data_IF_816790632974
#
_entry.id   IF_816790632974
#
_cell.length_a   1.000
_cell.length_b   1.000
_cell.length_c   1.000
_cell.angle_alpha   90.00
_cell.angle_beta   90.00
_cell.angle_gamma   90.00
#
_symmetry.space_group_name_H-M   'P 1'
#
loop_
_entity.id
_entity.type
_entity.pdbx_description
1 polymer ?
#
# COMPACT_ATOMS: atom_id res chain seq x y z
N UNK A 1 -61.97 59.88 -12.36
CA UNK A 1 -61.66 59.74 -11.49
C UNK A 1 -61.13 59.73 -10.02
N UNK A 2 -61.60 59.36 -9.39
CA UNK A 2 -61.73 59.96 -7.93
C UNK A 2 -60.01 59.36 -7.35
N UNK A 3 -59.44 60.35 -6.45
CA UNK A 3 -58.07 60.48 -6.15
C UNK A 3 -57.71 58.94 -5.68
N UNK A 4 -58.52 57.82 -4.70
CA UNK A 4 -58.06 56.67 -4.42
C UNK A 4 -58.46 55.79 -5.61
N UNK A 5 -58.74 55.93 -7.06
CA UNK A 5 -59.01 54.99 -8.19
C UNK A 5 -57.88 55.50 -8.47
N UNK A 6 -57.37 56.86 -8.78
CA UNK A 6 -55.72 57.19 -9.72
C UNK A 6 -55.09 56.46 -8.74
N UNK A 7 -55.10 56.65 -7.44
CA UNK A 7 -54.00 55.95 -6.86
C UNK A 7 -53.50 54.04 -7.01
N UNK A 8 -54.95 53.62 -6.94
CA UNK A 8 -54.89 52.03 -6.85
C UNK A 8 -54.19 51.80 -8.63
N UNK A 9 -54.90 52.49 -9.57
CA UNK A 9 -54.34 52.33 -10.76
C UNK A 9 -52.64 52.61 -10.77
N UNK A 10 -51.97 53.34 -10.26
CA UNK A 10 -50.57 53.38 -10.08
C UNK A 10 -49.98 52.51 -9.77
N UNK A 11 -50.66 52.02 -8.90
CA UNK A 11 -50.08 50.50 -7.97
C UNK A 11 -50.19 49.67 -9.24
N UNK A 12 -51.03 49.01 -9.82
CA UNK A 12 -51.88 47.98 -10.59
C UNK A 12 -50.55 48.06 -12.16
N UNK A 13 -50.43 49.62 -12.48
CA UNK A 13 -49.31 49.44 -13.52
C UNK A 13 -47.96 49.91 -12.97
N UNK A 14 -47.47 50.04 -11.67
CA UNK A 14 -46.14 50.18 -11.72
C UNK A 14 -45.64 48.19 -11.12
N UNK A 15 -46.68 47.24 -10.49
CA UNK A 15 -46.61 45.87 -10.12
C UNK A 15 -46.54 45.68 -11.62
N UNK A 16 -47.01 46.19 -13.16
CA UNK A 16 -46.93 45.52 -14.28
C UNK A 16 -45.39 45.67 -14.75
N UNK A 17 -44.71 46.60 -14.44
CA UNK A 17 -43.62 47.20 -14.71
C UNK A 17 -43.33 47.66 -15.45
N UNK A 18 -44.42 48.64 -15.24
CA UNK A 18 -44.75 50.37 -16.53
C UNK A 18 -43.35 51.28 -15.47
N UNK A 19 -42.45 52.25 -17.01
CA UNK A 19 -42.27 52.97 -16.14
C UNK A 19 -42.51 54.42 -15.96
N UNK A 20 -42.07 54.95 -15.64
CA UNK A 20 -42.58 56.16 -14.61
C UNK A 20 -43.14 56.95 -16.05
N UNK A 21 -42.67 57.44 -17.10
CA UNK A 21 -43.42 58.10 -17.97
C UNK A 21 -44.67 57.21 -18.64
N UNK A 22 -44.80 55.90 -19.05
CA UNK A 22 -45.88 55.01 -18.81
C UNK A 22 -47.32 55.65 -18.12
N UNK A 23 -46.35 55.31 -16.68
CA UNK A 23 -47.57 55.98 -15.34
C UNK A 23 -48.42 57.19 -15.65
N UNK A 24 -47.59 57.84 -15.78
CA UNK A 24 -47.75 59.66 -15.92
C UNK A 24 -48.65 59.52 -17.13
N UNK A 25 -48.57 58.83 -18.19
CA UNK A 25 -49.17 58.44 -19.84
C UNK A 25 -50.66 58.20 -19.06
N UNK A 26 -50.90 57.00 -19.12
CA UNK A 26 -52.08 56.25 -18.69
C UNK A 26 -53.04 56.46 -17.22
N UNK A 27 -52.16 57.18 -16.18
CA UNK A 27 -52.79 57.48 -15.46
C UNK A 27 -53.28 58.85 -14.94
N UNK A 28 -52.63 59.54 -15.83
CA UNK A 28 -52.79 61.35 -16.15
C UNK A 28 -52.46 61.61 -14.38
N UNK A 29 -51.71 61.53 -13.86
CA UNK A 29 -51.02 62.09 -12.59
C UNK A 29 -49.29 62.14 -12.70
N UNK A 30 -49.46 63.83 -11.58
CA UNK A 30 -47.76 63.87 -11.83
C UNK A 30 -46.81 62.95 -11.71
N UNK A 31 -45.48 63.12 -12.01
CA UNK A 31 -44.12 62.12 -11.14
C UNK A 31 -43.59 62.35 -9.81
N UNK A 32 -44.30 63.42 -9.10
CA UNK A 32 -44.55 63.50 -7.80
C UNK A 32 -45.72 63.06 -7.46
N UNK A 33 -46.47 62.67 -7.80
CA UNK A 33 -47.75 62.12 -7.27
C UNK A 33 -47.55 60.94 -7.47
N UNK A 34 -47.19 60.40 -8.58
CA UNK A 34 -46.59 58.70 -8.57
C UNK A 34 -45.33 58.13 -7.36
N UNK A 35 -44.85 59.32 -7.14
CA UNK A 35 -43.74 59.13 -6.28
C UNK A 35 -44.07 58.74 -4.91
N UNK A 36 -44.91 59.89 -4.62
CA UNK A 36 -45.50 59.30 -3.10
C UNK A 36 -46.57 58.33 -3.07
N UNK A 37 -47.35 57.75 -3.71
CA UNK A 37 -48.11 56.84 -4.26
C UNK A 37 -47.20 55.79 -4.00
N UNK A 38 -46.48 55.20 -4.97
CA UNK A 38 -45.42 54.23 -4.78
C UNK A 38 -44.51 54.22 -3.50
N UNK A 39 -43.79 55.10 -3.07
CA UNK A 39 -43.17 55.28 -1.94
C UNK A 39 -44.26 55.07 -0.21
N UNK A 40 -45.64 55.65 -0.38
CA UNK A 40 -46.88 54.75 0.63
C UNK A 40 -46.70 53.36 0.40
N UNK A 41 -46.88 52.61 -0.78
CA UNK A 41 -46.54 51.43 -0.86
C UNK A 41 -45.48 50.39 -1.24
N UNK A 42 -44.20 51.28 -0.74
CA UNK A 42 -43.29 50.24 -0.85
C UNK A 42 -42.90 49.94 -1.66
N UNK A 43 -43.04 50.09 -2.67
CA UNK A 43 -42.64 49.75 -3.84
C UNK A 43 -42.05 50.94 -5.01
N UNK A 44 -41.31 51.51 -4.20
CA UNK A 44 -40.62 52.40 -4.77
C UNK A 44 -39.23 52.01 -6.12
N UNK A 45 -39.42 52.67 -7.36
CA UNK A 45 -38.60 51.89 -8.49
C UNK A 45 -37.03 52.25 -8.10
N UNK A 46 -36.52 52.65 -6.72
CA UNK A 46 -35.14 52.92 -6.42
C UNK A 46 -34.72 52.11 -5.10
N UNK A 47 -35.61 50.80 -5.20
CA UNK A 47 -35.10 49.50 -4.37
C UNK A 47 -34.13 49.27 -6.09
N UNK A 48 -33.05 48.60 -5.50
CA UNK A 48 -31.37 48.58 -6.38
C UNK A 48 -32.32 46.73 -6.94
N UNK A 49 -31.98 46.25 -8.28
CA UNK A 49 -32.23 45.03 -8.52
C UNK A 49 -31.83 44.30 -7.79
N UNK A 50 -30.31 44.02 -7.04
CA UNK A 50 -29.80 43.20 -5.99
C UNK A 50 -30.85 42.91 -4.39
N UNK A 51 -31.80 44.68 -4.24
CA UNK A 51 -32.69 44.29 -3.16
C UNK A 51 -33.65 43.65 -3.48
N UNK A 52 -34.03 43.71 -4.39
CA UNK A 52 -35.40 42.68 -5.16
C UNK A 52 -34.93 41.76 -5.89
N UNK A 53 -34.18 41.22 -5.71
CA UNK A 53 -33.40 39.65 -5.56
C UNK A 53 -33.45 39.72 -4.60
N UNK A 54 -32.98 39.65 -3.48
CA UNK A 54 -32.74 39.23 -2.14
C UNK A 54 -33.84 38.98 -1.37
N UNK A 55 -35.07 39.70 -1.71
CA UNK A 55 -36.71 39.91 -1.13
C UNK A 55 -37.04 38.31 -2.17
N UNK A 56 -36.86 38.33 -3.15
CA UNK A 56 -37.19 37.07 -3.82
C UNK A 56 -36.53 35.96 -3.39
N UNK A 57 -35.67 35.41 -2.55
CA UNK A 57 -34.95 35.00 -1.98
C UNK A 57 -35.05 34.36 -1.03
N UNK A 58 -35.33 35.82 0.45
CA UNK A 58 -35.98 35.66 1.45
C UNK A 58 -37.62 34.76 1.19
N UNK A 59 -38.14 34.90 -0.35
CA UNK A 59 -39.73 34.33 -0.08
C UNK A 59 -39.48 32.69 -1.12
N UNK A 60 -38.32 32.00 -0.87
CA UNK A 60 -37.34 30.79 -0.71
C UNK A 60 -37.80 30.80 -2.46
N UNK A 61 -37.60 31.68 -3.17
CA UNK A 61 -37.43 31.49 -4.74
C UNK A 61 -36.37 30.75 -5.27
N UNK A 62 -36.26 30.15 -6.61
CA UNK A 62 -35.15 30.01 -6.87
C UNK A 62 -34.55 30.90 -7.48
N UNK A 63 -32.77 30.29 -7.99
CA UNK A 63 -32.31 31.42 -9.00
C UNK A 63 -32.92 30.94 -10.44
N UNK A 64 -33.23 30.32 -10.61
CA UNK A 64 -34.29 30.24 -12.28
C UNK A 64 -35.67 31.17 -12.22
N UNK A 65 -36.12 30.68 -11.14
CA UNK A 65 -37.72 32.08 -10.69
C UNK A 65 -37.58 33.21 -10.78
N UNK A 66 -36.38 33.81 -10.08
CA UNK A 66 -35.77 35.09 -10.03
C UNK A 66 -35.23 35.47 -11.11
N UNK A 67 -34.54 34.75 -12.01
CA UNK A 67 -34.29 35.44 -13.22
C UNK A 67 -35.37 35.62 -14.16
N UNK A 68 -36.83 34.45 -14.08
CA UNK A 68 -37.57 34.79 -14.55
C UNK A 68 -37.94 36.64 -14.23
N UNK A 69 -38.27 36.51 -13.20
CA UNK A 69 -39.01 37.32 -12.76
C UNK A 69 -38.46 39.01 -13.23
N UNK A 70 -37.16 38.83 -13.07
CA UNK A 70 -36.40 39.85 -12.85
C UNK A 70 -35.81 40.45 -14.30
N UNK A 71 -35.94 39.58 -14.98
CA UNK A 71 -35.34 39.83 -16.17
C UNK A 71 -33.81 39.58 -16.41
N UNK A 72 -33.52 38.46 -15.50
CA UNK A 72 -31.75 38.80 -15.31
C UNK A 72 -30.92 37.44 -15.97
N UNK A 73 -29.68 37.83 -16.31
CA UNK A 73 -29.35 36.51 -16.77
C UNK A 73 -28.89 35.31 -16.18
N UNK A 74 -28.87 34.36 -16.41
CA UNK A 74 -28.89 33.16 -15.47
C UNK A 74 -27.60 33.22 -14.17
N UNK A 75 -26.41 33.86 -15.60
CA UNK A 75 -24.99 34.34 -14.51
C UNK A 75 -25.30 35.02 -12.88
N UNK A 76 -26.03 36.69 -13.78
CA UNK A 76 -26.19 37.26 -12.62
C UNK A 76 -27.30 36.87 -11.62
N UNK A 77 -28.00 35.74 -12.02
CA UNK A 77 -29.00 35.73 -10.46
C UNK A 77 -28.53 34.31 -10.13
N UNK A 78 -27.66 33.41 -10.44
CA UNK A 78 -26.31 32.86 -9.51
C UNK A 78 -25.37 33.46 -8.54
N UNK A 79 -24.90 34.37 -9.52
CA UNK A 79 -24.38 35.65 -8.17
C UNK A 79 -24.86 36.10 -7.80
N UNK A 80 -25.95 36.88 -7.67
CA UNK A 80 -26.76 37.27 -6.71
C UNK A 80 -27.52 36.35 -5.67
N UNK A 81 -27.45 34.30 -5.94
CA UNK A 81 -28.18 33.43 -5.20
C UNK A 81 -26.52 33.23 -3.96
N UNK A 82 -25.37 33.83 -4.38
CA UNK A 82 -24.21 33.10 -3.76
C UNK A 82 -24.11 34.38 -2.81
N UNK A 83 -24.44 35.54 -3.27
CA UNK A 83 -24.10 37.10 -2.55
C UNK A 83 -25.58 36.79 -1.03
N UNK A 84 -26.55 36.61 -1.38
CA UNK A 84 -27.81 36.21 -0.40
C UNK A 84 -26.92 35.16 0.53
N UNK A 85 -26.74 34.34 0.52
CA UNK A 85 -25.85 33.02 1.10
C UNK A 85 -25.01 33.77 2.01
N UNK A 86 -24.16 34.18 1.10
CA UNK A 86 -23.32 35.06 1.90
C UNK A 86 -23.89 36.31 3.09
N UNK A 87 -24.86 36.85 2.79
CA UNK A 87 -25.12 38.01 3.47
C UNK A 87 -26.24 37.48 4.98
N UNK A 88 -26.27 36.50 4.66
CA UNK A 88 -27.08 35.34 5.53
C UNK A 88 -26.15 34.80 6.46
N UNK A 89 -25.01 34.97 6.40
CA UNK A 89 -23.76 34.43 7.52
C UNK A 89 -23.58 33.05 7.35
N UNK A 90 -24.56 32.26 6.74
CA UNK A 90 -24.20 30.62 6.07
C UNK A 90 -22.84 30.83 5.65
N UNK A 91 -21.97 31.74 5.59
CA UNK A 91 -20.53 31.79 4.95
C UNK A 91 -20.17 30.56 5.24
N UNK A 92 -19.87 29.76 6.16
CA UNK A 92 -19.33 28.65 6.69
C UNK A 92 -19.65 27.20 5.45
N UNK A 93 -20.81 27.06 6.02
CA UNK A 93 -21.18 26.35 4.28
C UNK A 93 -20.96 26.61 2.96
N UNK A 94 -21.17 27.70 3.06
CA UNK A 94 -20.91 28.38 1.44
C UNK A 94 -19.35 28.09 1.51
N UNK A 95 -18.47 28.54 1.73
CA UNK A 95 -16.99 28.20 1.95
C UNK A 95 -16.66 26.97 1.29
N UNK A 96 -17.17 26.27 2.25
CA UNK A 96 -16.84 24.31 2.33
C UNK A 96 -17.52 23.78 0.99
N UNK A 97 -18.25 24.58 0.90
CA UNK A 97 -19.26 24.22 -0.30
C UNK A 97 -18.42 24.33 -1.52
N UNK A 98 -18.07 25.43 -2.03
CA UNK A 98 -16.89 26.15 -2.96
C UNK A 98 -15.72 25.31 -3.34
N UNK A 99 -15.20 24.57 -1.70
CA UNK A 99 -13.84 23.84 -1.58
C UNK A 99 -14.23 22.39 -2.19
N UNK A 100 -15.36 21.85 -2.00
CA UNK A 100 -15.27 20.31 -2.91
C UNK A 100 -16.50 20.24 -3.81
N UNK A 101 -17.18 21.36 -4.79
CA UNK A 101 -18.32 21.92 -5.16
C UNK A 101 -18.03 20.62 -6.70
N UNK A 102 -16.54 20.47 -6.95
CA UNK A 102 -16.02 19.36 -8.11
C UNK A 102 -16.03 18.39 -7.84
N UNK A 103 -16.29 17.52 -6.35
CA UNK A 103 -16.53 16.56 -6.04
C UNK A 103 -17.14 16.07 -4.82
N UNK A 104 -18.43 16.51 -4.69
CA UNK A 104 -19.45 16.70 -3.42
C UNK A 104 -19.27 15.50 -2.56
N UNK A 105 -19.49 13.77 -3.85
CA UNK A 105 -19.56 13.00 -3.28
C UNK A 105 -18.87 12.19 -1.81
N UNK A 106 -17.77 12.39 -1.60
CA UNK A 106 -17.28 11.41 -0.29
C UNK A 106 -17.44 12.22 1.06
N UNK A 107 -18.09 13.50 0.62
CA UNK A 107 -18.84 14.22 2.25
C UNK A 107 -20.24 13.92 2.12
N UNK A 108 -21.21 13.31 1.24
CA UNK A 108 -22.67 13.31 1.26
C UNK A 108 -22.26 11.78 1.80
N UNK A 109 -21.43 10.80 1.40
CA UNK A 109 -21.13 9.64 1.88
C UNK A 109 -20.78 9.39 3.09
N UNK A 110 -19.92 10.40 3.64
CA UNK A 110 -19.47 10.37 5.03
C UNK A 110 -20.76 10.79 5.94
N UNK A 111 -21.84 12.12 5.12
CA UNK A 111 -22.82 12.12 6.46
C UNK A 111 -23.78 10.32 6.22
N UNK A 112 -24.15 9.58 5.16
CA UNK A 112 -25.05 9.05 4.96
C UNK A 112 -24.55 7.93 5.99
N UNK A 113 -23.22 7.66 6.06
CA UNK A 113 -22.33 6.41 6.37
C UNK A 113 -22.50 6.86 8.06
N UNK A 114 -22.42 8.11 9.02
CA UNK A 114 -22.31 8.63 9.80
C UNK A 114 -24.00 8.72 10.70
N UNK A 115 -24.96 8.61 9.77
CA UNK A 115 -26.31 8.48 10.08
C UNK A 115 -26.79 6.83 9.83
N UNK A 116 -26.54 6.01 9.16
CA UNK A 116 -26.36 4.48 9.44
C UNK A 116 -25.74 3.74 10.27
N UNK A 117 -24.90 4.56 10.75
CA UNK A 117 -23.90 4.28 11.90
C UNK A 117 -24.57 4.55 13.75
N UNK A 118 -25.52 5.54 13.34
CA UNK A 118 -25.93 6.36 14.49
C UNK A 118 -25.39 7.30 15.57
N UNK A 119 -24.29 8.00 14.28
CA UNK A 119 -23.34 8.42 15.16
C UNK A 119 -23.56 9.66 14.86
N UNK A 120 -23.51 10.48 16.09
CA UNK A 120 -23.92 11.83 15.98
C UNK A 120 -22.45 12.59 15.46
N UNK A 121 -22.74 14.59 15.34
CA UNK A 121 -21.65 15.06 14.59
C UNK A 121 -20.54 14.86 16.25
N UNK A 122 -20.44 15.17 17.55
CA UNK A 122 -19.52 15.07 18.13
C UNK A 122 -18.58 13.80 18.33
N UNK A 123 -19.34 12.61 17.60
CA UNK A 123 -18.55 11.57 17.23
C UNK A 123 -18.19 11.37 15.97
N UNK A 124 -18.46 11.87 14.90
CA UNK A 124 -18.10 12.00 13.79
C UNK A 124 -16.52 12.79 14.13
N UNK A 125 -16.93 14.13 14.72
CA UNK A 125 -15.62 14.80 14.97
C UNK A 125 -14.52 13.96 15.83
N UNK A 126 -14.75 13.09 16.74
CA UNK A 126 -14.16 12.51 17.57
C UNK A 126 -13.13 11.18 16.61
N UNK A 127 -13.91 10.73 16.00
CA UNK A 127 -13.34 9.71 15.11
C UNK A 127 -12.26 10.02 13.95
N UNK A 128 -13.05 10.99 13.57
CA UNK A 128 -11.81 11.81 12.18
C UNK A 128 -10.70 12.63 12.80
N UNK A 129 -10.32 13.01 14.42
CA UNK A 129 -9.52 13.16 14.69
C UNK A 129 -8.22 12.12 15.03
N UNK A 130 -9.05 10.67 15.59
CA UNK A 130 -8.40 9.72 16.00
C UNK A 130 -7.95 9.24 14.43
N UNK A 131 -8.71 9.37 13.66
CA UNK A 131 -8.35 8.59 12.33
C UNK A 131 -7.35 9.36 11.77
N UNK A 132 -7.11 10.93 12.30
CA UNK A 132 -5.66 11.55 11.15
C UNK A 132 -4.34 11.37 12.23
N UNK A 133 -4.80 10.98 13.81
CA UNK A 133 -3.61 10.92 14.43
C UNK A 133 -3.17 9.71 14.13
N UNK A 134 -3.81 8.24 14.19
CA UNK A 134 -3.58 7.07 14.59
C UNK A 134 -3.18 6.02 12.80
N UNK A 135 -4.45 6.69 12.22
CA UNK A 135 -4.17 5.82 10.94
C UNK A 135 -2.74 6.13 9.96
N UNK A 136 -2.27 7.15 9.94
CA UNK A 136 -0.99 6.87 9.47
C UNK A 136 0.15 5.93 10.34
N UNK A 137 0.06 5.98 11.80
CA UNK A 137 0.89 5.54 12.47
C UNK A 137 0.16 3.70 12.37
N UNK A 138 -0.09 3.34 12.30
CA UNK A 138 -1.03 1.97 12.34
C UNK A 138 -0.51 1.41 10.85
N UNK A 139 -0.79 2.15 9.54
CA UNK A 139 -0.05 1.68 8.48
C UNK A 139 1.26 1.60 7.87
N UNK A 140 1.89 2.82 8.80
CA UNK A 140 3.07 2.40 8.68
C UNK A 140 3.92 1.13 9.67
N UNK A 141 3.38 0.85 10.41
CA UNK A 141 3.46 -0.48 11.38
C UNK A 141 3.03 -2.06 10.51
N UNK A 142 2.01 -1.29 9.94
CA UNK A 142 1.49 -2.53 8.94
C UNK A 142 2.29 -2.79 8.33
N UNK A 143 3.31 -1.79 7.30
CA UNK A 143 3.71 -1.77 5.86
C UNK A 143 5.40 -2.05 6.37
N UNK A 144 5.87 -2.02 7.75
CA UNK A 144 7.06 -2.29 8.27
C UNK A 144 6.86 -3.89 9.02
N UNK A 145 5.92 -4.39 9.29
CA UNK A 145 5.93 -5.92 9.81
C UNK A 145 5.36 -6.86 8.14
N UNK A 146 4.94 -6.06 7.51
CA UNK A 146 4.58 -6.86 6.22
C UNK A 146 5.90 -7.09 5.43
N UNK A 147 7.00 -5.78 5.84
CA UNK A 147 8.05 -6.21 4.90
C UNK A 147 9.04 -6.92 6.00
N UNK A 148 9.29 -7.32 7.10
CA UNK A 148 9.35 -8.11 8.66
C UNK A 148 9.37 -9.07 7.65
N UNK A 149 8.39 -9.73 7.79
CA UNK A 149 7.35 -11.16 7.75
C UNK A 149 8.09 -11.83 6.33
N UNK A 150 8.06 -10.61 5.09
CA UNK A 150 8.77 -11.72 3.74
C UNK A 150 10.49 -11.34 4.07
N UNK A 151 11.19 -10.43 4.66
CA UNK A 151 12.77 -11.07 5.14
C UNK A 151 12.24 -12.50 5.76
N UNK A 152 11.65 -12.58 6.76
CA UNK A 152 12.17 -13.67 7.20
C UNK A 152 11.07 -15.15 6.87
N UNK A 153 10.30 -14.84 5.03
CA UNK A 153 9.99 -15.90 5.07
C UNK A 153 10.96 -16.06 3.95
N UNK A 154 11.90 -15.76 3.25
CA UNK A 154 12.85 -15.55 2.62
C UNK A 154 13.99 -15.62 3.08
N UNK A 155 14.51 -15.86 4.22
CA UNK A 155 15.26 -16.66 5.16
C UNK A 155 15.06 -17.88 5.47
N UNK A 156 13.67 -18.26 5.83
CA UNK A 156 12.89 -19.40 6.18
C UNK A 156 13.72 -20.06 4.63
N UNK A 157 13.19 -20.08 3.74
CA UNK A 157 13.13 -20.42 2.21
C UNK A 157 14.88 -21.14 1.93
N UNK A 158 15.66 -19.97 2.31
CA UNK A 158 16.95 -19.71 1.82
C UNK A 158 17.76 -21.22 2.75
N UNK A 159 17.30 -21.28 4.33
CA UNK A 159 17.56 -21.91 5.18
C UNK A 159 17.39 -24.05 4.67
N UNK A 160 16.18 -23.77 4.82
CA UNK A 160 15.36 -24.86 3.85
C UNK A 160 16.00 -25.51 2.29
N UNK A 161 16.75 -24.40 1.73
CA UNK A 161 17.39 -24.82 0.01
C UNK A 161 18.85 -25.37 1.06
N UNK A 162 19.29 -24.84 1.72
CA UNK A 162 21.06 -25.19 2.17
C UNK A 162 20.54 -26.45 3.22
N UNK A 163 19.30 -26.53 3.90
CA UNK A 163 19.32 -27.89 4.26
C UNK A 163 19.47 -29.18 3.52
N UNK A 164 18.77 -29.04 2.59
CA UNK A 164 18.03 -29.56 1.76
C UNK A 164 19.67 -30.00 1.07
N UNK A 165 20.16 -29.33 -0.08
CA UNK A 165 21.63 -29.39 -0.26
C UNK A 165 22.60 -29.91 0.97
N UNK A 166 22.60 -29.99 1.96
CA UNK A 166 23.26 -30.65 3.14
C UNK A 166 22.96 -32.48 3.07
N UNK A 167 21.75 -32.35 2.70
CA UNK A 167 21.27 -33.72 2.60
C UNK A 167 21.86 -34.52 1.85
N UNK A 168 21.17 -33.50 0.92
CA UNK A 168 21.95 -34.41 -0.97
C UNK A 168 23.25 -34.90 -0.32
N UNK A 169 24.15 -33.78 -0.23
CA UNK A 169 25.44 -34.01 0.24
C UNK A 169 26.14 -35.19 0.98
N UNK A 170 24.98 -35.42 2.07
CA UNK A 170 25.17 -36.82 2.77
C UNK A 170 24.87 -37.73 2.27
N UNK A 171 23.73 -38.03 1.53
CA UNK A 171 23.47 -39.06 0.45
C UNK A 171 24.63 -39.38 -0.55
N UNK A 172 25.60 -38.88 -1.26
CA UNK A 172 26.58 -38.43 -1.96
C UNK A 172 27.91 -39.40 -1.10
N UNK A 173 27.79 -39.01 -0.09
CA UNK A 173 29.18 -39.09 0.94
C UNK A 173 28.66 -40.56 1.64
N UNK A 174 27.38 -40.82 1.73
CA UNK A 174 27.01 -42.42 2.07
C UNK A 174 27.28 -43.36 1.39
N UNK A 175 27.06 -42.84 0.06
CA UNK A 175 27.27 -43.94 -1.32
C UNK A 175 28.92 -44.25 -1.39
N UNK A 176 29.38 -42.68 -1.24
CA UNK A 176 31.20 -42.91 -1.33
C UNK A 176 31.66 -43.94 -0.56
N UNK A 177 31.58 -44.18 1.06
CA UNK A 177 31.74 -44.48 1.74
C UNK A 177 31.23 -45.64 1.79
N UNK A 178 30.52 -46.45 1.37
CA UNK A 178 29.65 -47.64 1.00
C UNK A 178 30.72 -48.13 -0.26
N UNK A 179 31.41 -47.39 -1.40
CA UNK A 179 32.31 -48.10 -2.36
C UNK A 179 33.34 -48.03 -1.52
N UNK A 180 33.88 -47.38 -0.42
CA UNK A 180 34.86 -47.86 0.04
C UNK A 180 35.52 -48.81 0.69
N UNK A 181 34.16 -48.83 1.38
CA UNK A 181 34.20 -50.22 1.98
C UNK A 181 34.02 -51.64 1.20
N UNK A 182 33.58 -51.32 0.23
CA UNK A 182 33.58 -52.33 -0.81
C UNK A 182 35.19 -53.23 -1.27
N UNK A 183 35.70 -51.90 -1.72
CA UNK A 183 37.27 -51.56 -2.35
C UNK A 183 38.19 -51.97 -1.09
N UNK A 184 37.75 -51.67 0.02
CA UNK A 184 38.92 -52.41 1.45
C UNK A 184 38.44 -53.83 1.59
N UNK A 185 37.32 -54.10 1.39
CA UNK A 185 37.14 -55.70 1.16
C UNK A 185 37.79 -56.53 0.57
N UNK A 186 37.27 -56.02 -1.08
CA UNK A 186 38.32 -56.99 -2.14
C UNK A 186 40.08 -56.51 -2.05
N UNK A 187 40.50 -55.31 -1.25
CA UNK A 187 42.05 -55.46 -0.99
C UNK A 187 42.58 -56.58 -0.14
N UNK A 188 41.56 -56.72 1.05
CA UNK A 188 41.45 -57.64 2.45
C UNK A 188 41.42 -59.20 1.35
N UNK A 189 40.44 -59.39 0.62
CA UNK A 189 40.73 -60.66 0.04
C UNK A 189 41.39 -61.13 -0.89
N UNK A 190 42.13 -59.77 -1.63
CA UNK A 190 43.40 -60.38 -2.95
C UNK A 190 44.65 -60.75 -1.27
N UNK A 191 44.75 -60.09 -0.27
CA UNK A 191 45.75 -59.77 0.64
C UNK A 191 45.53 -61.34 1.20
N UNK A 192 44.49 -62.01 1.47
CA UNK A 192 45.00 -63.34 2.02
C UNK A 192 45.04 -64.15 0.85
N UNK A 193 44.74 -64.24 -0.13
CA UNK A 193 45.04 -64.99 -1.54
C UNK A 193 46.30 -64.71 -1.58
N UNK A 194 47.52 -63.92 -1.63
CA UNK A 194 48.40 -63.75 -1.88
C UNK A 194 49.35 -64.20 -0.27
N UNK A 195 48.81 -64.17 0.71
CA UNK A 195 49.48 -64.58 1.87
C UNK A 195 49.33 -66.31 1.91
N UNK A 196 48.18 -66.62 1.22
CA UNK A 196 48.29 -68.38 0.74
C UNK A 196 48.77 -68.77 -0.22
N UNK A 197 48.94 -67.88 -1.18
CA UNK A 197 50.22 -68.29 -2.23
C UNK A 197 51.59 -68.30 -1.43
N UNK A 198 51.89 -67.25 -0.79
CA UNK A 198 53.48 -67.19 -0.18
C UNK A 198 53.57 -68.31 0.93
N UNK A 199 52.51 -68.93 1.43
CA UNK A 199 52.52 -70.17 1.97
C UNK A 199 52.65 -71.05 1.25
N UNK A 200 52.34 -71.24 0.25
CA UNK A 200 52.44 -72.91 -0.79
C UNK A 200 53.67 -72.91 -0.94
N UNK A 201 54.26 -71.72 -1.63
CA UNK A 201 55.55 -71.12 -2.38
C UNK A 201 56.51 -71.70 -1.05
N UNK A 202 56.35 -71.15 0.28
CA UNK A 202 57.19 -71.62 0.71
C UNK A 202 57.30 -73.25 1.17
N UNK A 203 56.37 -73.89 1.48
CA UNK A 203 55.96 -75.11 1.37
C UNK A 203 56.52 -75.77 -0.07
N UNK A 204 56.45 -75.60 -1.15
CA UNK A 204 57.09 -76.19 -2.35
C UNK A 204 58.23 -75.90 -2.52
N UNK A 205 59.49 -74.72 -1.49
CA UNK A 205 60.60 -74.41 -1.32
C UNK A 205 61.28 -75.69 -0.54
N UNK A 206 60.70 -76.01 0.85
CA UNK A 206 61.11 -76.73 1.42
C UNK A 206 61.02 -77.73 0.97
N UNK A 207 59.78 -78.73 0.38
CA UNK A 207 59.84 -79.60 -0.09
C UNK A 207 61.09 -79.98 -0.95
N UNK A 208 61.43 -79.14 -2.00
CA UNK A 208 62.51 -79.18 -2.95
C UNK A 208 64.05 -78.78 -2.55
N UNK A 209 64.06 -78.19 -1.31
CA UNK A 209 65.34 -78.77 -0.22
C UNK A 209 65.42 -80.01 0.13
N UNK A 210 64.29 -80.32 0.53
CA UNK A 210 64.32 -81.89 1.18
C UNK A 210 65.10 -83.15 0.30
N UNK A 211 64.39 -82.93 -1.10
CA UNK A 211 64.26 -83.77 -2.66
C UNK A 211 66.55 -83.77 -3.01
N UNK A 212 67.09 -82.12 -2.59
CA UNK A 212 68.50 -82.13 -2.85
C UNK A 212 69.14 -82.32 -1.65
N UNK A 213 68.69 -82.80 -0.69
CA UNK A 213 69.84 -83.19 0.63
C UNK A 213 70.66 -84.67 0.02
N UNK A 214 70.79 -85.20 -1.28
CA UNK A 214 71.52 -86.27 -1.44
C UNK A 214 72.84 -85.46 -2.45
N UNK A 215 73.47 -84.53 -2.20
CA UNK A 215 74.48 -84.15 -2.24
C UNK A 215 75.16 -82.83 -2.15
N UNK A 216 76.38 -82.34 -1.64
CA UNK A 216 77.22 -81.92 -1.59
C UNK A 216 77.71 -81.08 0.10
N UNK A 217 78.47 -81.18 0.68
CA UNK A 217 79.13 -80.65 1.38
C UNK A 217 78.87 -79.43 2.04
N UNK A 218 78.87 -78.55 2.91
CA UNK A 218 79.09 -77.20 3.16
C UNK A 218 80.54 -76.35 2.93
N UNK A 219 80.71 -75.51 2.23
CA UNK A 219 82.14 -74.35 2.77
C UNK A 219 81.41 -73.07 2.95
N UNK A 220 82.15 -73.12 4.50
CA UNK A 220 81.47 -71.85 5.11
C UNK A 220 82.71 -70.80 4.54
N UNK A 221 82.01 -69.48 4.35
CA UNK A 221 82.62 -67.37 4.70
C UNK A 221 81.76 -66.99 4.19
N UNK A 222 82.03 -65.64 4.90
CA UNK A 222 81.86 -64.57 4.07
C UNK A 222 80.76 -63.69 4.11
N UNK A 223 80.28 -63.14 5.07
CA UNK A 223 80.09 -61.21 5.02
C UNK A 223 79.10 -61.05 4.14
N UNK A 224 78.14 -60.40 4.75
CA UNK A 224 78.16 -59.03 4.74
C UNK A 224 76.83 -58.29 5.21
N UNK A 225 77.04 -57.14 5.93
CA UNK A 225 75.79 -56.14 5.91
C UNK A 225 74.52 -55.95 5.13
N UNK A 226 73.04 -55.66 5.50
CA UNK A 226 72.43 -55.15 4.89
C UNK A 226 70.84 -54.81 6.39
N UNK A 227 71.09 -53.59 6.79
CA UNK A 227 69.83 -52.97 7.47
C UNK A 227 69.23 -52.39 6.46
N UNK A 228 67.52 -52.72 6.37
CA UNK A 228 66.79 -51.70 5.62
C UNK A 228 66.18 -50.54 6.20
N UNK A 229 65.82 -49.43 5.93
CA UNK A 229 65.63 -48.52 6.36
C UNK A 229 64.22 -48.41 6.95
N UNK A 230 64.33 -47.98 8.35
CA UNK A 230 63.08 -47.48 8.66
C UNK A 230 62.90 -46.59 8.69
N UNK A 231 61.19 -46.37 7.80
CA UNK A 231 60.89 -45.57 7.31
C UNK A 231 59.53 -45.15 8.59
N UNK A 232 59.42 -43.42 8.74
CA UNK A 232 59.05 -43.15 10.07
C UNK A 232 57.72 -42.93 9.36
N UNK A 233 56.53 -43.24 9.87
CA UNK A 233 55.56 -42.76 9.86
C UNK A 233 55.11 -41.22 9.76
N UNK A 234 55.10 -40.70 8.99
CA UNK A 234 54.82 -39.21 8.63
C UNK A 234 52.91 -38.60 9.10
N UNK A 235 53.22 -38.63 10.28
CA UNK A 235 52.35 -38.06 11.07
C UNK A 235 51.99 -36.47 10.57
N UNK A 236 51.11 -36.66 9.42
CA UNK A 236 50.34 -35.14 9.01
C UNK A 236 49.16 -34.99 10.10
N UNK A 237 48.83 -34.42 10.61
CA UNK A 237 48.04 -34.32 11.34
C UNK A 237 47.58 -32.94 10.52
N UNK A 238 46.57 -33.33 10.28
CA UNK A 238 45.00 -32.07 9.10
C UNK A 238 44.26 -31.64 10.31
N UNK A 239 44.74 -30.24 10.71
CA UNK A 239 43.99 -29.48 11.32
C UNK A 239 43.05 -29.08 10.25
N UNK A 240 41.59 -29.25 10.86
CA UNK A 240 40.22 -28.65 10.47
C UNK A 240 40.59 -27.18 11.01
N UNK A 241 40.56 -26.21 9.89
CA UNK A 241 41.13 -24.90 10.86
C UNK A 241 38.88 -24.58 10.56
N UNK A 242 38.59 -24.14 11.74
CA UNK A 242 37.36 -24.04 11.68
C UNK A 242 36.56 -22.47 11.62
N UNK A 243 37.20 -21.85 10.91
CA UNK A 243 37.07 -20.29 11.02
C UNK A 243 36.27 -20.00 9.85
N UNK A 244 35.54 -20.29 8.97
CA UNK A 244 34.95 -20.28 7.67
C UNK A 244 33.61 -20.90 8.14
N UNK A 245 32.99 -20.97 9.26
CA UNK A 245 31.61 -21.11 9.84
C UNK A 245 31.06 -20.70 10.84
N UNK A 246 31.26 -19.48 10.20
CA UNK A 246 29.95 -18.52 10.59
C UNK A 246 29.54 -17.32 10.01
#
# INVERSE_FOLDING_TARGET
MDKKQKEALVLALAEKGKTYREITKEAGVSPNTIKAVLNKAGLDQTASISSRTFELYVQQKTPLEVAIALNLKAKEAIDYYHEYFMLLNITEFTKVYLQIKDNPWPFVNLVKLAQNSGMRDGEVMELLKIANGYLPRVRLEYDGLRAELNSLKAELSNTVRIYQQFCDRNIELKKREDELRQIINEWEAKKVELQNTIAGLKQQLSELQENNTDSIDPNPEAEALYNPPQVEPSSRTLIFDTKDLF
#
